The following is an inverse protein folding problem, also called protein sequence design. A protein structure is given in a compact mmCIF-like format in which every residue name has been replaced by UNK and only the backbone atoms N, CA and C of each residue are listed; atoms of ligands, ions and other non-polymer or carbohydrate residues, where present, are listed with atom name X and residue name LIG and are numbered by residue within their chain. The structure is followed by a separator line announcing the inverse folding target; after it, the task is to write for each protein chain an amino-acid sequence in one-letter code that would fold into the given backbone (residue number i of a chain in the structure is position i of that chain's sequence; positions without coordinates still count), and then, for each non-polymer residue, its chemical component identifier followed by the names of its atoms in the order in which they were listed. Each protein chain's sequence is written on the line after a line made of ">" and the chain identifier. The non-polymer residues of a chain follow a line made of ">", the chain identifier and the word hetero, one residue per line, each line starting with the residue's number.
data_IF_377637727914
#
_entry.id   IF_377637727914
#
_cell.length_a   1.000
_cell.length_b   1.000
_cell.length_c   1.000
_cell.angle_alpha   90.00
_cell.angle_beta   90.00
_cell.angle_gamma   90.00
#
_symmetry.space_group_name_H-M   'P 1'
#
loop_
_entity.id
_entity.type
_entity.pdbx_description
1 polymer ?
#
# COMPACT_ATOMS: atom_id res chain seq x y z
N UNK A 1 -11.23 19.71 -12.48
CA UNK A 1 -10.65 20.96 -12.88
C UNK A 1 -10.45 20.95 -14.14
N UNK A 2 -11.20 22.08 -15.09
CA UNK A 2 -10.80 22.71 -16.37
C UNK A 2 -9.93 23.13 -15.95
N UNK A 3 -8.59 22.70 -17.23
CA UNK A 3 -7.43 23.71 -17.44
C UNK A 3 -7.42 25.01 -17.39
N UNK A 4 -8.58 25.91 -17.93
CA UNK A 4 -8.88 26.86 -18.07
C UNK A 4 -8.71 27.74 -16.38
N UNK A 5 -9.09 26.34 -15.14
CA UNK A 5 -9.32 27.44 -14.04
C UNK A 5 -7.82 27.20 -13.33
N UNK A 6 -6.78 27.22 -13.77
CA UNK A 6 -5.39 26.61 -13.71
C UNK A 6 -4.83 28.04 -13.36
N UNK A 7 -3.91 28.55 -12.40
CA UNK A 7 -2.67 29.64 -12.37
C UNK A 7 -1.99 29.22 -13.18
N UNK A 8 -1.59 30.16 -14.14
CA UNK A 8 -0.17 30.18 -15.01
C UNK A 8 0.81 29.39 -14.28
N UNK A 9 1.26 29.82 -13.10
CA UNK A 9 2.62 28.90 -12.18
C UNK A 9 2.25 27.41 -12.03
N UNK A 10 0.96 26.68 -12.27
CA UNK A 10 0.55 25.54 -11.82
C UNK A 10 0.43 24.92 -13.85
N UNK A 11 0.26 25.72 -14.85
CA UNK A 11 0.39 25.27 -15.55
C UNK A 11 1.53 24.24 -16.50
N UNK A 12 3.13 24.89 -16.10
CA UNK A 12 4.20 24.16 -16.27
C UNK A 12 4.30 22.86 -15.57
N UNK A 13 4.08 22.74 -14.16
CA UNK A 13 3.68 21.81 -13.36
C UNK A 13 2.90 20.43 -13.76
N UNK A 14 1.79 20.86 -14.30
CA UNK A 14 0.96 19.93 -15.10
C UNK A 14 1.32 19.46 -16.54
N UNK A 15 2.13 20.47 -17.10
CA UNK A 15 2.94 20.13 -18.42
C UNK A 15 3.57 18.85 -18.09
N UNK A 16 4.63 19.39 -16.90
CA UNK A 16 5.81 18.11 -17.15
C UNK A 16 5.49 17.46 -16.49
N UNK A 17 4.46 16.89 -15.75
CA UNK A 17 3.72 15.64 -15.28
C UNK A 17 2.63 15.46 -16.07
N UNK A 18 2.42 15.98 -17.42
CA UNK A 18 1.37 14.97 -18.05
C UNK A 18 3.26 14.84 -19.40
N UNK A 19 3.66 15.52 -19.79
CA UNK A 19 4.62 14.41 -20.32
C UNK A 19 5.33 13.35 -19.84
N UNK A 20 5.40 12.64 -18.65
CA UNK A 20 5.56 11.75 -18.08
C UNK A 20 4.25 10.89 -18.44
N UNK A 21 3.31 11.29 -18.71
CA UNK A 21 1.92 10.31 -19.16
C UNK A 21 2.11 10.41 -20.40
N UNK A 22 2.53 10.52 -21.13
CA UNK A 22 2.23 10.21 -22.81
C UNK A 22 3.12 9.75 -23.20
N UNK A 23 2.38 8.29 -23.35
CA UNK A 23 3.00 6.62 -24.04
C UNK A 23 1.32 5.99 -23.78
N UNK A 24 1.59 5.60 -25.03
CA UNK A 24 0.05 4.44 -25.64
C UNK A 24 -0.97 3.83 -24.93
N UNK A 25 -0.15 3.27 -23.80
CA UNK A 25 -0.80 2.35 -22.88
C UNK A 25 -1.49 3.05 -21.32
N UNK A 26 -1.36 4.47 -20.92
CA UNK A 26 -0.98 4.90 -19.53
C UNK A 26 -2.34 5.34 -18.67
N UNK A 27 -2.46 5.11 -17.87
CA UNK A 27 -3.85 5.32 -16.68
C UNK A 27 -4.09 6.66 -16.96
N UNK A 28 -3.12 7.95 -17.35
CA UNK A 28 -3.72 9.06 -17.59
C UNK A 28 -4.59 9.33 -19.19
N UNK A 29 -5.60 10.02 -19.15
CA UNK A 29 -6.61 10.49 -19.91
C UNK A 29 -6.56 11.90 -19.79
N UNK A 30 -6.16 12.59 -21.23
CA UNK A 30 -6.82 13.83 -21.24
C UNK A 30 -8.15 13.85 -22.04
N UNK A 31 -9.20 14.64 -21.62
CA UNK A 31 -10.71 14.23 -21.76
C UNK A 31 -11.34 15.79 -22.92
N UNK A 32 -11.40 15.74 -23.88
CA UNK A 32 -11.69 17.50 -24.04
C UNK A 32 -13.15 17.29 -24.00
N UNK A 33 -14.17 17.97 -22.91
CA UNK A 33 -15.63 17.76 -23.13
C UNK A 33 -16.05 19.34 -23.61
N UNK A 34 -16.45 18.55 -24.91
CA UNK A 34 -16.90 19.81 -25.81
C UNK A 34 -18.87 20.32 -25.41
N UNK A 35 -18.82 21.36 -24.06
CA UNK A 35 -19.65 21.33 -23.64
C UNK A 35 -20.73 22.17 -24.75
N UNK A 36 -21.69 21.30 -25.72
CA UNK A 36 -22.62 21.90 -26.25
C UNK A 36 -23.95 22.37 -25.51
N UNK A 37 -23.70 23.59 -25.63
CA UNK A 37 -24.60 24.67 -25.07
C UNK A 37 -25.91 24.35 -25.80
N UNK A 38 -26.99 23.61 -25.91
CA UNK A 38 -28.41 23.49 -26.28
C UNK A 38 -28.80 24.39 -25.67
N UNK A 39 -29.50 26.06 -25.79
CA UNK A 39 -30.71 26.77 -25.87
C UNK A 39 -30.73 27.79 -26.76
N UNK A 40 -31.39 27.72 -28.16
CA UNK A 40 -32.59 27.80 -28.19
C UNK A 40 -32.71 29.59 -28.76
N UNK A 41 -32.78 30.04 -29.93
CA UNK A 41 -33.23 30.96 -30.29
C UNK A 41 -33.08 32.22 -30.20
N UNK A 42 -32.28 33.22 -30.70
CA UNK A 42 -32.47 34.34 -31.49
C UNK A 42 -31.33 35.03 -32.57
N UNK A 43 -31.91 35.47 -33.40
CA UNK A 43 -31.59 36.19 -34.91
C UNK A 43 -30.45 37.16 -34.41
N UNK A 44 -29.58 37.08 -34.85
CA UNK A 44 -28.83 38.56 -34.87
C UNK A 44 -27.26 37.89 -35.19
N UNK A 45 -27.18 38.76 -36.72
CA UNK A 45 -25.56 38.78 -36.76
C UNK A 45 -24.18 39.11 -35.91
N UNK A 46 -23.79 38.27 -35.32
CA UNK A 46 -22.57 38.47 -34.76
C UNK A 46 -21.49 37.00 -34.35
N UNK A 47 -20.51 37.06 -34.66
CA UNK A 47 -19.34 35.89 -34.58
C UNK A 47 -19.92 34.56 -34.06
N UNK A 48 -18.98 33.29 -34.51
CA UNK A 48 -19.33 31.96 -33.99
C UNK A 48 -18.95 32.22 -32.44
N UNK A 49 -19.95 31.59 -31.35
CA UNK A 49 -18.89 31.60 -30.17
C UNK A 49 -17.71 30.62 -30.39
N UNK A 50 -16.58 31.22 -29.52
CA UNK A 50 -15.29 30.36 -29.25
C UNK A 50 -16.00 29.44 -28.54
N UNK A 51 -15.82 27.87 -28.67
CA UNK A 51 -16.06 26.58 -27.98
C UNK A 51 -14.85 26.91 -27.25
N UNK A 52 -14.71 27.19 -26.40
CA UNK A 52 -13.69 26.88 -25.13
C UNK A 52 -14.24 25.48 -24.71
N UNK A 53 -13.33 24.65 -25.08
CA UNK A 53 -13.23 23.11 -25.24
C UNK A 53 -12.38 23.18 -23.76
N UNK A 54 -13.54 22.55 -23.15
CA UNK A 54 -12.49 22.21 -21.42
C UNK A 54 -11.70 21.12 -21.70
N UNK A 55 -10.87 21.00 -21.48
CA UNK A 55 -9.70 19.77 -21.48
C UNK A 55 -9.66 19.73 -19.89
N UNK A 56 -10.12 18.20 -19.81
CA UNK A 56 -9.89 17.56 -17.85
C UNK A 56 -8.76 16.82 -18.21
N UNK A 57 -8.17 16.80 -17.15
CA UNK A 57 -6.90 15.20 -16.56
C UNK A 57 -7.72 14.25 -15.60
N UNK A 58 -7.83 13.28 -16.13
CA UNK A 58 -8.50 11.88 -15.32
C UNK A 58 -7.09 11.49 -15.25
N UNK A 59 -6.95 10.66 -14.11
CA UNK A 59 -6.14 9.78 -13.82
C UNK A 59 -6.55 8.76 -12.88
N UNK A 60 -6.63 7.27 -13.40
CA UNK A 60 -6.74 5.49 -12.84
C UNK A 60 -6.01 5.61 -11.93
N UNK A 61 -5.92 5.94 -10.36
CA UNK A 61 -5.59 5.52 -9.51
C UNK A 61 -5.74 3.87 -8.90
N UNK A 62 -6.55 3.73 -9.34
CA UNK A 62 -6.98 2.09 -9.06
C UNK A 62 -6.61 0.58 -9.97
N UNK A 63 -6.00 1.48 -11.40
CA UNK A 63 -5.44 0.81 -12.62
C UNK A 63 -3.70 0.96 -12.06
N UNK A 64 -3.26 2.35 -11.67
CA UNK A 64 -1.77 2.29 -11.30
C UNK A 64 -1.51 1.34 -10.30
N UNK A 65 -2.28 1.14 -8.98
CA UNK A 65 -2.17 -0.01 -7.37
C UNK A 65 -2.42 -1.24 -8.57
N UNK A 66 -3.39 -1.46 -9.25
CA UNK A 66 -2.90 -3.05 -9.94
C UNK A 66 -1.81 -3.14 -10.47
N UNK A 67 -1.48 -2.28 -11.34
CA UNK A 67 0.45 -2.06 -11.88
C UNK A 67 1.12 -2.47 -10.81
N UNK A 68 1.28 -1.74 -9.87
CA UNK A 68 2.14 -1.88 -8.86
C UNK A 68 2.14 -3.63 -8.19
N UNK A 69 0.44 -4.26 -7.83
CA UNK A 69 0.61 -4.91 -7.49
C UNK A 69 0.95 -6.34 -8.27
N UNK A 70 0.94 -5.63 -9.57
CA UNK A 70 1.20 -6.92 -10.87
C UNK A 70 2.87 -7.06 -10.54
N UNK A 71 3.24 -6.06 -10.21
CA UNK A 71 4.78 -5.93 -10.71
C UNK A 71 5.52 -6.56 -8.78
N UNK A 72 4.73 -6.38 -8.19
CA UNK A 72 4.99 -6.74 -6.72
C UNK A 72 4.57 -8.88 -6.84
N UNK A 73 3.97 -8.98 -7.75
CA UNK A 73 3.76 -11.02 -7.88
C UNK A 73 4.97 -11.07 -8.81
N UNK A 74 5.15 -10.81 -9.80
CA UNK A 74 6.50 -10.64 -10.68
C UNK A 74 7.88 -10.34 -9.83
N UNK A 75 7.70 -10.37 -8.75
CA UNK A 75 8.88 -9.60 -7.78
C UNK A 75 10.07 -9.13 -8.10
N UNK A 76 8.94 -7.94 -8.95
CA UNK A 76 9.68 -6.47 -9.19
C UNK A 76 9.30 -5.33 -8.28
N UNK A 77 9.58 -5.65 -6.79
CA UNK A 77 9.38 -4.34 -5.67
C UNK A 77 10.07 -2.97 -6.21
N UNK A 78 10.95 -2.86 -6.83
CA UNK A 78 11.55 -1.97 -7.07
C UNK A 78 10.40 -0.62 -8.31
N UNK A 79 10.21 -1.24 -8.96
CA UNK A 79 9.46 -0.97 -10.16
C UNK A 79 7.81 -0.81 -9.25
N UNK A 80 7.33 -1.84 -8.82
CA UNK A 80 6.05 -1.37 -8.22
C UNK A 80 6.28 -0.37 -7.21
N UNK A 81 6.94 0.07 -6.61
CA UNK A 81 7.27 0.94 -5.53
C UNK A 81 6.84 2.34 -6.26
N UNK A 82 7.39 2.33 -7.28
CA UNK A 82 7.01 3.97 -8.12
C UNK A 82 5.53 3.95 -8.81
N UNK A 83 5.20 2.68 -9.35
CA UNK A 83 3.44 3.09 -9.29
C UNK A 83 2.99 2.93 -7.91
N UNK A 84 2.87 2.41 -6.89
CA UNK A 84 2.67 3.17 -5.47
C UNK A 84 2.80 4.94 -5.14
N UNK A 85 4.20 4.78 -5.26
CA UNK A 85 4.15 6.19 -4.99
C UNK A 85 3.69 7.27 -5.57
N UNK A 86 3.22 7.17 -7.28
CA UNK A 86 2.69 8.43 -7.88
C UNK A 86 1.40 8.13 -7.97
N UNK A 87 0.83 6.91 -7.28
CA UNK A 87 -0.83 6.89 -6.88
C UNK A 87 -1.00 7.62 -5.80
N UNK A 88 -0.03 7.16 -4.89
CA UNK A 88 -0.10 8.32 -3.39
C UNK A 88 -0.03 9.64 -3.86
N UNK A 89 1.07 10.62 -4.71
CA UNK A 89 1.48 11.60 -5.41
C UNK A 89 0.01 12.05 -5.44
N UNK A 90 -0.99 11.45 -6.55
CA UNK A 90 -1.66 11.65 -6.69
C UNK A 90 -3.06 12.16 -6.20
N UNK A 91 -3.67 11.15 -5.25
CA UNK A 91 -4.36 11.35 -3.98
C UNK A 91 -3.84 12.67 -3.54
N UNK A 92 -3.15 12.40 -2.82
CA UNK A 92 -2.09 13.72 -1.99
C UNK A 92 -2.83 15.43 -2.76
N UNK A 93 -2.33 15.26 -4.10
CA UNK A 93 -2.66 16.26 -4.82
C UNK A 93 -4.00 16.92 -5.08
N UNK A 94 -5.14 15.82 -4.56
CA UNK A 94 -6.61 16.09 -4.74
C UNK A 94 -7.26 16.23 -3.40
N UNK A 95 -6.15 15.80 -2.06
CA UNK A 95 -6.58 15.60 -0.79
C UNK A 95 -7.69 17.01 0.31
N UNK A 96 -7.24 18.12 -0.92
CA UNK A 96 -7.91 19.48 -0.58
C UNK A 96 -9.74 19.17 -0.80
N UNK A 97 -9.31 18.84 -2.12
CA UNK A 97 -10.83 18.99 -3.17
C UNK A 97 -11.65 17.77 -3.16
N UNK A 98 -11.52 16.54 -1.71
CA UNK A 98 -11.94 15.43 -2.14
C UNK A 98 -13.56 15.82 -1.95
N UNK A 99 -14.24 16.47 -1.17
CA UNK A 99 -15.10 16.81 -0.63
C UNK A 99 -16.24 17.05 -1.92
N UNK A 100 -15.39 18.20 -2.74
CA UNK A 100 -15.88 18.84 -3.41
C UNK A 100 -16.05 17.81 -4.89
N UNK A 101 -15.06 16.66 -4.80
CA UNK A 101 -15.28 16.14 -6.00
C UNK A 101 -16.43 14.73 -6.03
N UNK A 102 -17.22 14.38 -5.38
CA UNK A 102 -18.20 13.98 -5.32
C UNK A 102 -17.60 12.16 -4.34
N UNK A 103 -16.30 12.09 -4.43
CA UNK A 103 -16.01 11.34 -3.93
C UNK A 103 -16.05 10.83 -2.39
N UNK A 104 -16.65 9.48 -1.65
CA UNK A 104 -16.50 9.69 -0.46
C UNK A 104 -15.38 9.87 0.25
N UNK A 105 -15.22 10.53 1.01
CA UNK A 105 -14.29 10.76 2.15
C UNK A 105 -13.33 9.32 2.41
N UNK A 106 -14.33 8.51 2.42
CA UNK A 106 -13.96 6.88 3.10
C UNK A 106 -13.18 6.37 2.20
N UNK A 107 -13.40 6.62 0.82
CA UNK A 107 -12.97 5.82 -0.33
C UNK A 107 -11.73 6.48 -0.72
N UNK A 108 -11.45 7.50 -0.44
CA UNK A 108 -9.85 7.99 -0.54
C UNK A 108 -9.34 7.78 0.49
N UNK A 109 -9.45 8.03 2.12
CA UNK A 109 -8.46 7.24 2.89
C UNK A 109 -8.36 6.06 3.01
N UNK A 110 -9.10 5.41 2.41
CA UNK A 110 -8.92 3.71 2.06
C UNK A 110 -7.67 3.76 0.49
N UNK A 111 -8.17 4.39 0.13
CA UNK A 111 -7.09 3.99 -1.86
C UNK A 111 -5.65 4.86 -0.92
N UNK A 112 -5.66 5.85 0.10
CA UNK A 112 -4.57 6.58 0.77
C UNK A 112 -3.45 5.67 1.43
N UNK A 113 -4.66 4.72 2.56
CA UNK A 113 -4.07 3.75 3.28
C UNK A 113 -3.59 2.33 2.34
N UNK A 114 -4.46 1.78 1.13
CA UNK A 114 -3.70 1.45 0.92
C UNK A 114 -2.52 1.35 -0.58
N UNK A 115 -2.08 2.62 -0.84
CA UNK A 115 -1.22 3.48 -1.39
C UNK A 115 0.11 3.33 -0.66
N UNK A 116 -0.14 3.67 0.78
CA UNK A 116 0.96 3.67 1.52
C UNK A 116 1.27 1.71 1.96
N UNK A 117 0.40 1.19 2.22
CA UNK A 117 0.75 0.34 2.59
C UNK A 117 1.64 -0.62 1.58
N UNK A 118 1.27 -0.77 0.37
CA UNK A 118 1.87 -1.13 -0.66
C UNK A 118 2.99 -0.72 -1.18
N UNK A 119 3.78 0.63 -0.84
CA UNK A 119 4.62 1.52 -1.44
C UNK A 119 5.53 0.75 0.23
N UNK A 120 5.21 0.73 1.54
CA UNK A 120 5.79 0.28 2.11
C UNK A 120 6.33 -0.93 2.38
N UNK A 121 5.37 -2.01 2.07
CA UNK A 121 5.39 -3.60 1.86
C UNK A 121 6.92 -3.43 0.30
N UNK A 122 6.54 -2.90 -0.57
CA UNK A 122 7.99 -2.66 -1.77
C UNK A 122 8.93 -2.31 -1.05
N UNK A 123 9.24 -1.35 -0.22
CA UNK A 123 10.45 -0.93 -0.09
C UNK A 123 11.12 -1.95 1.40
N UNK A 124 10.21 -3.05 2.14
CA UNK A 124 10.33 -3.76 2.99
C UNK A 124 10.78 -5.14 2.28
N UNK A 125 10.37 -5.83 1.13
CA UNK A 125 10.91 -6.74 -0.08
C UNK A 125 12.39 -6.33 -0.16
N UNK A 126 12.59 -4.76 -1.03
CA UNK A 126 13.54 -4.34 -1.12
C UNK A 126 15.05 -4.49 -0.20
N UNK A 127 14.51 -4.83 1.03
CA UNK A 127 15.75 -4.51 2.22
C UNK A 127 15.73 -3.32 2.33
N UNK A 128 14.87 -2.19 1.78
CA UNK A 128 15.37 -1.08 2.26
C UNK A 128 14.14 -0.80 3.62
N UNK A 129 15.06 0.96 3.82
CA UNK A 129 14.06 1.45 5.05
C UNK A 129 13.32 0.52 6.26
N UNK A 130 13.82 -0.88 6.78
CA UNK A 130 13.34 -1.87 7.32
C UNK A 130 12.73 -0.94 8.83
N UNK A 131 14.15 -0.09 8.91
CA UNK A 131 13.58 0.65 10.38
C UNK A 131 12.42 1.51 10.75
N UNK A 132 13.19 2.89 9.36
CA UNK A 132 12.77 3.50 9.09
C UNK A 132 12.13 3.84 7.92
N UNK A 133 10.41 3.91 7.77
CA UNK A 133 9.93 3.69 6.59
C UNK A 133 8.55 4.51 6.52
N UNK A 134 8.73 5.89 5.92
CA UNK A 134 8.46 7.07 6.20
C UNK A 134 6.28 6.66 5.63
N UNK A 135 6.98 6.19 4.55
CA UNK A 135 4.94 5.19 4.15
C UNK A 135 3.70 4.58 5.06
N UNK A 136 4.91 3.84 6.39
CA UNK A 136 4.32 3.06 6.95
C UNK A 136 4.10 3.58 8.34
N UNK A 137 5.30 4.84 8.68
CA UNK A 137 5.15 5.63 9.37
C UNK A 137 3.88 6.90 9.24
N UNK A 138 3.49 6.96 8.30
CA UNK A 138 2.60 7.55 7.83
C UNK A 138 1.03 6.99 8.29
N UNK A 139 0.79 5.88 7.77
CA UNK A 139 -0.27 5.08 7.84
C UNK A 139 -0.51 4.99 9.31
N UNK A 140 0.82 4.88 10.57
CA UNK A 140 0.67 4.75 12.21
C UNK A 140 0.47 5.97 12.52
N UNK A 141 0.61 6.96 12.25
CA UNK A 141 0.35 8.60 12.75
C UNK A 141 -1.07 9.12 12.15
N UNK A 142 -1.65 8.92 10.72
CA UNK A 142 -2.48 9.52 10.53
C UNK A 142 -4.24 8.54 11.01
N UNK A 143 -4.95 9.72 12.21
CA UNK A 143 -5.86 9.12 12.64
C UNK A 143 -7.32 8.61 11.50
N UNK A 144 -7.44 9.19 10.76
CA UNK A 144 -8.00 8.85 9.70
C UNK A 144 -7.90 7.70 9.24
N UNK A 145 -6.38 6.70 8.56
CA UNK A 145 -6.31 5.80 8.41
C UNK A 145 -6.54 5.05 9.42
N UNK A 146 -7.20 4.73 10.70
CA UNK A 146 -7.22 4.03 11.60
C UNK A 146 -8.07 2.86 11.84
N UNK A 147 -9.14 3.29 10.86
CA UNK A 147 -10.26 1.72 10.39
C UNK A 147 -9.28 0.67 9.65
N UNK A 148 -8.52 1.30 8.41
CA UNK A 148 -7.93 0.64 7.84
C UNK A 148 -6.88 -0.69 8.35
N UNK A 149 -6.00 0.01 9.44
CA UNK A 149 -4.86 -0.51 9.78
C UNK A 149 -5.15 -1.79 11.28
N UNK A 150 -6.01 -1.22 11.77
CA UNK A 150 -7.24 -2.42 12.74
C UNK A 150 -8.17 -3.14 12.03
N UNK A 151 -8.44 -2.98 10.65
CA UNK A 151 -9.32 -4.08 10.10
C UNK A 151 -8.26 -5.51 10.08
N UNK A 152 -9.01 -6.28 10.78
CA UNK A 152 -8.16 -7.75 10.39
C UNK A 152 -8.22 -8.61 8.88
N UNK A 153 -7.29 -8.90 8.43
CA UNK A 153 -6.73 -9.04 7.01
C UNK A 153 -6.50 -7.79 6.16
N UNK A 154 -6.84 -7.09 6.41
CA UNK A 154 -6.49 -5.68 5.66
C UNK A 154 -4.70 -5.52 5.31
N UNK A 155 -5.12 -5.08 4.09
CA UNK A 155 -3.36 -4.90 3.33
C UNK A 155 -2.61 -3.63 4.39
N UNK A 156 -3.26 -2.92 5.03
CA UNK A 156 -2.66 -1.79 5.73
C UNK A 156 -2.26 -2.25 7.25
N UNK A 157 -3.09 -2.92 7.42
CA UNK A 157 -2.46 -4.02 8.82
C UNK A 157 -1.41 -5.08 8.55
N UNK A 158 -1.65 -5.77 7.10
CA UNK A 158 -0.53 -6.59 6.96
C UNK A 158 0.95 -6.14 6.63
N UNK A 159 0.94 -4.66 6.32
CA UNK A 159 1.94 -3.99 5.90
C UNK A 159 2.68 -3.24 6.94
N UNK A 160 1.71 -3.11 8.09
CA UNK A 160 2.12 -2.91 9.36
C UNK A 160 2.63 -3.99 10.30
N UNK A 161 2.19 -5.31 10.34
CA UNK A 161 2.31 -6.22 10.83
C UNK A 161 4.02 -6.46 10.57
N UNK A 162 3.57 -6.63 9.00
CA UNK A 162 5.36 -6.61 8.43
C UNK A 162 6.33 -6.37 8.85
N UNK A 163 6.50 -5.01 9.02
CA UNK A 163 7.07 -3.93 9.48
C UNK A 163 7.61 -4.20 10.78
N UNK A 164 6.68 -4.58 11.65
CA UNK A 164 6.90 -4.90 12.99
C UNK A 164 7.56 -6.01 13.60
N UNK A 165 7.52 -6.91 12.62
CA UNK A 165 8.29 -8.18 12.03
C UNK A 165 9.44 -8.07 11.96
N UNK A 166 9.85 -7.44 11.15
CA UNK A 166 11.27 -6.72 11.04
C UNK A 166 12.03 -5.94 11.54
N UNK A 167 11.31 -4.90 12.54
CA UNK A 167 11.69 -4.67 13.60
C UNK A 167 11.93 -5.51 14.89
N UNK A 168 11.76 -6.38 14.86
CA UNK A 168 11.47 -7.43 16.41
C UNK A 168 12.76 -8.36 15.63
N UNK A 169 13.16 -8.47 14.59
CA UNK A 169 13.79 -9.45 13.77
C UNK A 169 15.28 -9.53 14.26
N UNK A 170 15.78 -10.57 14.95
CA UNK A 170 17.38 -10.48 15.47
C UNK A 170 18.16 -9.91 14.60
N UNK A 171 18.26 -10.12 13.15
CA UNK A 171 18.95 -9.33 12.03
C UNK A 171 17.98 -8.95 11.31
N UNK A 172 18.48 -7.85 10.14
CA UNK A 172 17.90 -7.01 9.26
C UNK A 172 17.88 -8.67 8.27
N UNK A 173 16.25 -8.39 7.35
CA UNK A 173 15.44 -9.65 6.67
C UNK A 173 15.79 -9.23 5.24
N UNK A 174 16.14 -10.25 4.68
CA UNK A 174 16.97 -10.04 3.34
C UNK A 174 16.19 -10.98 1.97
N UNK A 175 15.50 -10.63 0.99
CA UNK A 175 15.08 -11.77 -0.16
C UNK A 175 15.94 -12.68 -0.28
N UNK A 176 17.74 -12.29 -0.81
CA UNK A 176 18.84 -12.98 -1.58
C UNK A 176 19.23 -14.08 -0.17
N UNK A 177 19.52 -13.76 0.92
CA UNK A 177 19.76 -14.47 1.96
C UNK A 177 18.58 -15.68 2.81
N UNK A 178 17.45 -14.76 2.84
CA UNK A 178 16.71 -15.34 3.81
C UNK A 178 15.63 -15.89 2.78
N UNK A 179 15.80 -16.15 1.76
CA UNK A 179 14.75 -17.65 0.63
C UNK A 179 14.19 -18.63 1.87
N UNK A 180 13.23 -19.10 1.48
CA UNK A 180 12.83 -20.22 2.35
C UNK A 180 13.40 -21.30 1.99
N UNK A 181 14.13 -21.61 1.03
CA UNK A 181 14.20 -23.05 0.76
C UNK A 181 15.71 -22.85 1.63
N UNK A 182 16.62 -22.13 1.44
CA UNK A 182 17.88 -21.50 2.47
C UNK A 182 17.59 -22.16 4.13
N UNK A 183 16.41 -20.44 4.55
CA UNK A 183 15.88 -20.74 5.95
C UNK A 183 15.73 -22.22 6.33
N UNK A 184 14.51 -22.85 5.22
CA UNK A 184 14.27 -24.06 5.68
C UNK A 184 15.82 -25.60 5.51
N UNK A 185 16.75 -25.10 5.05
CA UNK A 185 17.91 -25.92 4.83
C UNK A 185 18.77 -25.90 6.36
N UNK A 186 19.03 -24.79 6.55
CA UNK A 186 19.13 -23.96 8.24
C UNK A 186 18.80 -24.98 9.37
N UNK A 187 17.54 -25.01 8.91
CA UNK A 187 16.49 -25.26 10.30
C UNK A 187 16.34 -27.07 10.33
N UNK A 188 16.80 -27.31 9.13
CA UNK A 188 16.95 -29.14 8.98
C UNK A 188 18.02 -29.45 9.66
N UNK A 189 19.50 -29.04 9.52
CA UNK A 189 20.60 -29.06 9.81
C UNK A 189 20.86 -28.36 11.21
N UNK A 190 19.74 -27.82 12.03
CA UNK A 190 19.86 -27.23 13.59
C UNK A 190 18.68 -27.16 13.77
N UNK A 191 17.88 -28.10 14.12
CA UNK A 191 16.39 -27.46 14.65
C UNK A 191 15.69 -26.25 15.79
N UNK A 192 17.33 -25.82 16.34
CA UNK A 192 16.87 -24.77 17.40
C UNK A 192 17.54 -23.60 17.18
N UNK A 193 18.21 -23.36 15.51
CA UNK A 193 18.55 -22.07 14.95
C UNK A 193 17.34 -21.18 15.57
N UNK A 194 17.19 -20.53 16.46
CA UNK A 194 15.93 -19.42 16.63
C UNK A 194 16.48 -18.19 15.45
N UNK A 195 17.52 -18.01 15.46
CA UNK A 195 17.53 -17.04 14.30
C UNK A 195 17.39 -17.12 12.97
N UNK A 196 17.54 -18.59 12.58
CA UNK A 196 17.07 -18.63 11.39
C UNK A 196 15.33 -18.92 11.24
N UNK A 197 14.92 -19.55 12.14
CA UNK A 197 13.71 -19.38 12.58
C UNK A 197 12.86 -17.91 12.53
N UNK A 198 13.66 -17.02 13.16
CA UNK A 198 12.58 -15.71 13.36
C UNK A 198 12.60 -15.39 12.01
N UNK A 199 14.21 -15.27 10.82
CA UNK A 199 13.57 -15.16 9.91
C UNK A 199 12.31 -15.75 8.70
N UNK A 200 12.10 -17.03 9.44
CA UNK A 200 11.46 -17.78 8.26
C UNK A 200 10.37 -17.64 8.83
N UNK A 201 9.81 -17.34 10.18
CA UNK A 201 8.64 -16.51 10.58
C UNK A 201 7.79 -15.40 9.26
N UNK A 202 9.14 -14.35 9.21
CA UNK A 202 8.98 -13.16 8.17
C UNK A 202 8.55 -13.98 6.61
N UNK A 203 9.74 -14.54 6.31
CA UNK A 203 9.60 -14.80 4.61
C UNK A 203 8.00 -16.20 4.76
N UNK A 204 7.37 -16.82 5.78
CA UNK A 204 6.17 -17.60 5.27
C UNK A 204 5.02 -16.17 5.67
N UNK A 205 5.79 -15.44 6.42
CA UNK A 205 3.92 -14.64 6.57
C UNK A 205 4.40 -13.13 5.32
N UNK A 206 5.12 -12.92 4.64
CA UNK A 206 5.31 -12.01 3.29
C UNK A 206 5.01 -13.07 2.16
N UNK A 207 5.09 -14.13 2.22
CA UNK A 207 4.38 -15.25 1.05
C UNK A 207 3.00 -15.50 1.35
N UNK A 208 2.14 -15.49 2.38
CA UNK A 208 0.84 -15.72 2.78
C UNK A 208 0.44 -16.99 3.33
N UNK A 209 1.98 -17.55 3.98
CA UNK A 209 1.89 -18.70 4.14
C UNK A 209 1.59 -18.90 6.19
N UNK A 210 -0.17 -18.14 6.35
CA UNK A 210 -0.15 -17.32 7.85
C UNK A 210 0.03 -18.95 8.48
N UNK A 211 -0.63 -19.70 8.64
CA UNK A 211 -0.83 -21.31 9.43
C UNK A 211 1.16 -21.46 9.72
N UNK A 212 2.04 -21.90 8.60
CA UNK A 212 3.01 -22.23 9.14
C UNK A 212 3.88 -20.99 9.61
N UNK A 213 3.70 -19.84 9.23
CA UNK A 213 4.40 -18.30 10.32
C UNK A 213 3.92 -18.39 11.43
N UNK A 214 2.49 -18.67 11.90
CA UNK A 214 2.14 -19.02 13.29
C UNK A 214 3.06 -19.90 14.05
N UNK A 215 3.06 -21.59 13.25
CA UNK A 215 3.25 -22.47 13.92
C UNK A 215 4.80 -21.91 14.29
N UNK A 216 5.85 -21.55 13.43
CA UNK A 216 7.41 -21.18 13.12
C UNK A 216 7.31 -20.47 14.82
N UNK A 217 6.77 -19.63 14.78
CA UNK A 217 6.57 -18.37 15.72
C UNK A 217 6.45 -18.94 17.35
N UNK A 218 4.90 -19.67 17.35
CA UNK A 218 4.83 -20.61 18.43
C UNK A 218 6.09 -21.34 18.88
N UNK A 219 6.70 -22.34 18.01
CA UNK A 219 7.95 -22.94 18.39
C UNK A 219 8.99 -22.21 19.31
N UNK A 220 9.01 -20.57 18.91
CA UNK A 220 9.67 -19.53 19.20
C UNK A 220 9.64 -19.13 20.81
N UNK A 221 8.33 -19.19 20.64
CA UNK A 221 7.82 -18.75 22.04
C UNK A 221 8.19 -19.79 22.74
N UNK A 222 8.15 -21.00 22.51
CA UNK A 222 8.11 -22.44 23.39
C UNK A 222 9.51 -22.27 24.08
N UNK A 223 10.21 -22.11 22.81
CA UNK A 223 11.68 -21.99 23.21
C UNK A 223 12.39 -20.62 24.34
N UNK A 224 11.49 -19.67 24.54
CA UNK A 224 11.98 -18.74 25.25
C UNK A 224 12.46 -17.43 24.53
N UNK A 225 12.07 -17.32 23.28
CA UNK A 225 12.82 -16.54 22.44
C UNK A 225 11.79 -15.25 22.41
N UNK A 226 12.29 -13.90 22.49
CA UNK A 226 11.28 -12.85 22.42
C UNK A 226 10.45 -12.51 21.39
N UNK A 227 11.30 -12.63 20.12
CA UNK A 227 10.80 -12.71 18.75
C UNK A 227 9.47 -13.38 18.73
N UNK A 228 9.51 -14.64 19.29
CA UNK A 228 8.11 -15.63 19.21
C UNK A 228 6.51 -14.72 19.79
N UNK A 229 7.12 -14.21 20.56
CA UNK A 229 6.02 -13.44 21.59
C UNK A 229 5.66 -12.21 20.74
N UNK A 230 6.34 -11.51 20.06
CA UNK A 230 6.11 -10.10 19.23
C UNK A 230 5.38 -10.52 17.95
N UNK A 231 5.92 -11.68 17.59
CA UNK A 231 5.53 -12.24 16.15
C UNK A 231 4.01 -12.64 16.39
N UNK A 232 3.45 -13.56 17.52
CA UNK A 232 2.60 -14.19 17.54
C UNK A 232 0.95 -12.70 17.41
N UNK A 233 2.05 -11.71 18.57
CA UNK A 233 0.90 -10.65 18.93
C UNK A 233 0.11 -10.11 17.81
N UNK A 234 1.36 -9.60 16.86
CA UNK A 234 1.16 -9.25 15.88
C UNK A 234 0.35 -9.75 14.79
N UNK A 235 0.78 -10.82 14.32
CA UNK A 235 0.24 -12.08 13.46
C UNK A 235 -1.59 -11.69 14.03
N UNK A 236 -1.56 -12.48 15.33
CA UNK A 236 -3.02 -12.21 15.52
C UNK A 236 -3.63 -11.32 15.87
N UNK A 237 -2.83 -9.83 15.66
CA UNK A 237 -4.12 -8.75 15.53
C UNK A 237 -4.51 -8.72 14.01
N UNK A 238 -2.98 -9.26 13.34
CA UNK A 238 -3.63 -9.25 11.67
C UNK A 238 -4.67 -9.92 11.30
N UNK A 239 -4.78 -11.12 12.27
CA UNK A 239 -5.67 -12.37 11.58
C UNK A 239 -7.00 -11.94 12.26
N UNK A 240 -7.32 -11.14 13.51
CA UNK A 240 -8.46 -11.31 14.10
C UNK A 240 -8.62 -11.92 15.10
N UNK A 241 -9.09 -11.60 16.11
CA UNK A 241 -9.76 -12.54 17.41
C UNK A 241 -10.27 -13.53 16.95
N UNK A 242 -11.53 -13.77 16.13
CA UNK A 242 -12.17 -14.77 15.82
C UNK A 242 -11.81 -15.73 14.81
N UNK A 243 -10.51 -15.36 14.46
CA UNK A 243 -9.76 -16.00 13.49
C UNK A 243 -9.17 -17.62 13.87
N UNK A 244 -9.66 -18.58 13.10
CA UNK A 244 -9.61 -20.26 13.60
C UNK A 244 -8.19 -20.18 14.32
N UNK A 245 -7.07 -19.69 13.26
CA UNK A 245 -5.88 -19.95 13.64
C UNK A 245 -5.54 -19.28 15.23
N UNK A 246 -5.93 -18.15 15.33
CA UNK A 246 -5.54 -17.64 16.89
C UNK A 246 -6.46 -18.43 17.80
N UNK A 247 -7.68 -18.74 17.57
CA UNK A 247 -8.08 -19.39 18.79
C UNK A 247 -7.49 -20.68 19.36
N UNK A 248 -7.40 -21.55 17.66
CA UNK A 248 -6.15 -22.72 18.43
C UNK A 248 -4.45 -22.35 19.17
N UNK A 249 -4.49 -21.29 18.69
CA UNK A 249 -3.19 -20.86 19.57
C UNK A 249 -3.56 -21.13 21.72
N UNK A 250 -4.93 -21.20 21.39
CA UNK A 250 -5.28 -20.67 23.23
C UNK A 250 -4.29 -20.04 24.14
N UNK A 251 -4.07 -18.89 23.94
CA UNK A 251 -3.65 -17.87 24.42
C UNK A 251 -4.10 -16.55 24.58
N UNK A 252 -4.49 -16.17 25.97
CA UNK A 252 -5.82 -15.03 25.56
C UNK A 252 -4.98 -14.33 25.57
N UNK A 253 -3.61 -14.24 26.46
CA UNK A 253 -2.39 -13.38 26.96
C UNK A 253 -2.05 -12.42 25.46
N UNK A 254 -2.08 -13.58 24.55
CA UNK A 254 -1.35 -12.66 23.54
C UNK A 254 -2.49 -11.96 22.93
N UNK A 255 -4.15 -12.12 22.94
CA UNK A 255 -4.81 -11.46 22.29
C UNK A 255 -5.28 -10.14 23.26
N UNK A 256 -5.40 -10.04 24.52
CA UNK A 256 -5.87 -9.06 25.28
C UNK A 256 -4.62 -8.07 25.60
N UNK A 257 -3.63 -7.98 24.88
CA UNK A 257 -2.94 -6.41 25.01
C UNK A 257 -3.25 -5.73 23.82
N UNK A 258 -4.55 -6.07 22.99
CA UNK A 258 -4.16 -5.38 21.65
C UNK A 258 -5.18 -4.58 22.03
#
# INVERSE_FOLDING_TARGET
>A
MPLTEMSATEVPRVCSRLASFQSSAKPARVSTIVTATSTAESSGAASPPQEEAEQHLSVDVAKMVGMGKRLMAERQPFYAEKFFVKALRTLDAVAADVDRLVASREDYDHSVALCLAWAGLAQLVQGKQTVENAYLERLEREAALQPFRDAPLNDANRALTTWRLMQGAPRPWSETRDSEAKLQAALSSNAHDTVARSLFVITLFLKGDLERAMTEALKLHVYGDAFGCVALKHMSRFLGKDHVLVERLGMPALTESI
#
